data_IF_096127658433
#
_entry.id   IF_096127658433
#
_cell.length_a   1.000
_cell.length_b   1.000
_cell.length_c   1.000
_cell.angle_alpha   90.00
_cell.angle_beta   90.00
_cell.angle_gamma   90.00
#
_symmetry.space_group_name_H-M   'P 1'
#
loop_
_entity.id
_entity.type
_entity.pdbx_description
1 polymer ?
#
# COMPACT_ATOMS: atom_id res chain seq x y z
N UNK A 1 -1.13 -16.88 6.70
CA UNK A 1 -0.67 -16.41 5.79
C UNK A 1 -0.19 -17.31 4.62
N UNK A 2 0.96 -18.70 5.51
CA UNK A 2 1.18 -19.19 5.06
C UNK A 2 0.80 -20.99 4.46
N UNK A 3 -0.69 -20.64 4.44
CA UNK A 3 -1.23 -22.00 4.08
C UNK A 3 -1.86 -21.95 2.64
N UNK A 4 -1.89 -20.10 2.19
CA UNK A 4 -2.56 -19.91 1.12
C UNK A 4 -1.93 -20.38 0.02
N UNK A 5 -2.68 -21.44 -1.00
CA UNK A 5 -2.52 -21.36 -2.44
C UNK A 5 -2.11 -20.51 -3.65
N UNK A 6 -1.08 -20.15 -4.08
CA UNK A 6 -0.37 -19.09 -4.71
C UNK A 6 -0.60 -19.56 -6.41
N UNK A 7 -1.92 -19.44 -7.03
CA UNK A 7 -1.64 -19.71 -8.64
C UNK A 7 -0.77 -18.79 -8.94
N UNK A 8 0.05 -19.72 -10.00
CA UNK A 8 0.80 -18.55 -11.38
C UNK A 8 0.09 -17.64 -11.99
N UNK A 9 -1.35 -17.68 -12.22
CA UNK A 9 -2.61 -16.88 -13.01
C UNK A 9 -3.54 -15.93 -12.25
N UNK A 10 -3.98 -15.09 -12.50
CA UNK A 10 -5.06 -14.23 -11.71
C UNK A 10 -6.33 -15.24 -11.44
N UNK A 11 -6.75 -15.67 -10.12
CA UNK A 11 -7.78 -16.08 -9.92
C UNK A 11 -9.08 -15.95 -8.74
N UNK A 12 -9.85 -15.80 -9.29
CA UNK A 12 -11.43 -15.10 -8.67
C UNK A 12 -11.46 -16.07 -7.31
N UNK A 13 -11.13 -15.73 -5.92
CA UNK A 13 -10.98 -16.29 -5.03
C UNK A 13 -12.70 -16.25 -4.00
N UNK A 14 -12.84 -16.73 -2.96
CA UNK A 14 -14.05 -16.47 -2.16
C UNK A 14 -13.95 -15.60 -1.72
N UNK A 15 -15.08 -15.02 -1.04
CA UNK A 15 -15.32 -13.31 -0.65
C UNK A 15 -14.76 -13.58 0.91
N UNK A 16 -14.72 -14.89 1.61
CA UNK A 16 -14.06 -14.90 2.72
C UNK A 16 -12.54 -14.89 3.06
N UNK A 17 -11.95 -15.01 2.04
CA UNK A 17 -10.64 -14.65 1.58
C UNK A 17 -9.84 -13.54 1.94
N UNK A 18 -10.85 -12.29 1.32
CA UNK A 18 -10.60 -11.07 1.42
C UNK A 18 -11.15 -10.59 2.52
N UNK A 19 -12.24 -11.11 3.57
CA UNK A 19 -12.61 -10.88 4.30
C UNK A 19 -11.83 -11.27 5.42
N UNK A 20 -11.22 -12.54 5.70
CA UNK A 20 -10.06 -12.66 6.59
C UNK A 20 -9.05 -11.99 6.03
N UNK A 21 -8.88 -11.01 5.13
CA UNK A 21 -7.74 -10.38 4.76
C UNK A 21 -7.71 -9.04 5.44
N UNK A 22 -9.37 -8.77 5.11
CA UNK A 22 -9.55 -7.58 5.91
C UNK A 22 -9.71 -7.80 7.68
N UNK A 23 -9.59 -8.41 8.19
CA UNK A 23 -9.77 -8.83 9.53
C UNK A 23 -8.20 -8.71 9.85
N UNK A 24 -7.49 -8.88 9.82
CA UNK A 24 -5.68 -9.30 9.68
C UNK A 24 -5.76 -7.71 9.76
N UNK A 25 -5.79 -7.10 8.77
CA UNK A 25 -5.24 -5.84 8.51
C UNK A 25 -6.10 -4.32 9.27
N UNK A 26 -7.42 -4.79 9.89
CA UNK A 26 -7.84 -4.22 10.63
C UNK A 26 -7.25 -4.53 12.11
N UNK A 27 -6.67 -5.56 12.58
CA UNK A 27 -5.85 -5.70 13.75
C UNK A 27 -4.35 -5.24 13.57
N UNK A 28 -3.76 -5.31 12.49
CA UNK A 28 -2.24 -4.47 12.46
C UNK A 28 -2.40 -3.17 11.74
N UNK A 29 -3.56 -2.48 11.65
CA UNK A 29 -4.10 -0.92 11.46
C UNK A 29 -3.62 -0.38 13.02
N UNK A 30 -4.36 -1.61 14.07
CA UNK A 30 -4.37 -1.21 15.67
C UNK A 30 -3.24 -1.04 15.89
N UNK A 31 -2.53 -1.75 15.96
CA UNK A 31 -0.99 -1.84 16.65
C UNK A 31 -0.14 -1.06 16.30
N UNK A 32 -0.42 -0.11 15.73
CA UNK A 32 0.27 1.51 15.10
C UNK A 32 -0.04 2.07 16.94
N UNK A 33 -1.00 1.86 16.99
CA UNK A 33 -1.66 2.71 18.27
C UNK A 33 -0.19 2.37 19.40
N UNK A 34 0.37 1.30 19.46
CA UNK A 34 1.51 0.88 19.99
C UNK A 34 2.35 2.20 20.02
N UNK A 35 3.43 2.26 19.14
CA UNK A 35 3.72 3.60 17.94
C UNK A 35 3.33 4.84 18.58
N UNK A 36 2.10 4.91 18.65
CA UNK A 36 1.49 6.37 18.85
C UNK A 36 1.95 6.90 20.56
N UNK A 37 2.02 5.76 21.16
CA UNK A 37 1.77 5.87 22.53
C UNK A 37 3.74 6.46 22.63
N UNK A 38 4.63 6.11 22.11
CA UNK A 38 5.63 6.03 22.02
C UNK A 38 6.14 7.87 21.41
N UNK A 39 5.61 7.77 21.08
CA UNK A 39 5.78 9.82 20.33
C UNK A 39 4.35 10.38 21.37
N UNK A 40 3.67 10.30 22.41
CA UNK A 40 2.55 10.81 23.06
C UNK A 40 3.49 11.71 23.86
N UNK A 41 3.03 12.80 23.47
CA UNK A 41 3.62 14.50 24.54
C UNK A 41 4.93 14.46 24.04
N UNK A 42 5.90 13.85 23.50
CA UNK A 42 6.98 14.23 22.74
C UNK A 42 7.50 15.05 21.45
N UNK A 43 8.00 16.30 21.79
CA UNK A 43 8.62 16.76 20.24
C UNK A 43 9.77 15.62 20.03
N UNK A 44 9.76 15.59 18.24
CA UNK A 44 10.35 14.81 17.52
C UNK A 44 11.80 15.34 17.50
N UNK A 45 11.91 16.69 17.87
CA UNK A 45 13.03 17.48 18.11
C UNK A 45 13.92 17.10 19.58
N UNK A 46 13.33 16.39 21.18
CA UNK A 46 13.27 16.86 21.70
C UNK A 46 14.03 15.16 22.14
N UNK A 47 13.44 13.93 21.03
CA UNK A 47 14.01 12.62 21.41
C UNK A 47 15.92 12.55 21.19
N UNK A 48 16.02 11.45 22.05
CA UNK A 48 17.25 10.95 22.36
C UNK A 48 17.72 10.08 21.20
N UNK A 49 18.70 9.64 21.06
CA UNK A 49 19.08 8.90 19.38
C UNK A 49 18.65 7.42 19.82
N UNK A 50 18.26 7.14 20.99
CA UNK A 50 18.08 5.80 21.23
C UNK A 50 16.81 5.57 21.09
N UNK A 51 15.94 6.71 21.38
CA UNK A 51 14.57 7.02 21.45
C UNK A 51 14.06 6.88 20.12
N UNK A 52 14.71 7.96 19.18
CA UNK A 52 14.54 7.78 17.58
C UNK A 52 14.63 6.59 17.11
N UNK A 53 15.73 5.89 17.49
CA UNK A 53 16.32 4.39 16.74
C UNK A 53 14.96 3.44 17.11
N UNK A 54 14.67 3.50 18.58
CA UNK A 54 14.05 2.19 18.80
C UNK A 54 12.13 2.58 17.90
N UNK A 55 11.80 4.14 17.86
CA UNK A 55 10.84 4.61 17.33
C UNK A 55 10.61 4.39 15.59
N UNK A 56 11.86 4.53 14.96
CA UNK A 56 11.96 3.97 13.74
C UNK A 56 12.21 2.61 13.09
N UNK A 57 12.63 2.05 14.22
CA UNK A 57 12.55 0.55 13.98
C UNK A 57 11.36 -0.25 14.14
N UNK A 58 10.40 0.37 15.20
CA UNK A 58 9.07 -0.21 15.29
C UNK A 58 7.67 0.23 14.38
N UNK A 59 8.55 1.37 13.44
CA UNK A 59 7.58 2.18 12.38
C UNK A 59 8.53 1.19 11.39
N UNK A 60 8.91 0.74 10.90
CA UNK A 60 9.84 0.13 9.70
C UNK A 60 9.18 -1.52 9.65
N UNK A 61 9.12 -1.68 11.16
CA UNK A 61 8.57 -3.42 11.25
C UNK A 61 7.15 -3.58 11.20
N UNK A 62 6.24 -2.76 11.74
CA UNK A 62 4.77 -2.64 11.18
C UNK A 62 4.91 -1.91 9.73
N UNK A 63 5.35 -1.04 9.27
CA UNK A 63 4.99 -0.80 7.74
C UNK A 63 5.31 -1.71 6.89
N UNK A 64 6.68 -2.90 7.00
CA UNK A 64 6.96 -3.67 6.75
C UNK A 64 6.21 -4.94 6.24
N UNK A 65 5.54 -5.21 7.62
CA UNK A 65 4.82 -6.40 7.99
C UNK A 65 3.15 -5.99 7.11
N UNK A 66 2.77 -4.89 7.09
CA UNK A 66 1.42 -4.31 6.19
C UNK A 66 2.28 -4.57 5.05
N UNK A 67 3.02 -4.41 4.62
CA UNK A 67 3.75 -4.49 2.73
C UNK A 67 3.43 -5.76 2.62
N UNK A 68 4.65 -6.91 3.15
CA UNK A 68 4.24 -8.22 3.25
C UNK A 68 2.70 -8.92 3.11
N UNK A 69 1.98 -8.31 4.01
CA UNK A 69 0.62 -9.30 3.91
C UNK A 69 0.23 -8.89 2.75
N UNK A 70 -0.10 -7.33 2.23
CA UNK A 70 -0.55 -6.60 0.63
C UNK A 70 0.19 -7.58 -0.25
N UNK A 71 1.42 -8.17 -0.15
CA UNK A 71 2.05 -8.77 -1.20
C UNK A 71 1.33 -10.19 -1.39
N UNK A 72 1.48 -10.89 0.15
CA UNK A 72 0.92 -12.11 0.19
C UNK A 72 -0.60 -12.32 -0.56
N UNK A 73 -1.36 -11.25 0.20
CA UNK A 73 -2.79 -11.17 -0.29
C UNK A 73 -2.71 -11.43 -2.16
N UNK A 74 -1.48 -10.33 -2.81
CA UNK A 74 -2.08 -10.16 -3.97
C UNK A 74 -1.77 -11.83 -4.95
N UNK A 75 0.04 -12.32 -3.86
CA UNK A 75 0.22 -13.19 -4.51
C UNK A 75 -0.83 -14.38 -4.44
N UNK A 76 -1.67 -14.68 -3.30
CA UNK A 76 -2.42 -15.63 -3.26
C UNK A 76 -3.27 -15.64 -4.43
N UNK A 77 -4.12 -14.16 -4.37
CA UNK A 77 -5.10 -14.17 -6.27
C UNK A 77 -4.16 -14.21 -7.54
N UNK A 78 -3.34 -14.71 -7.28
CA UNK A 78 -2.29 -14.27 -8.85
C UNK A 78 -2.26 -13.43 -9.38
N UNK A 79 -2.26 -12.11 -8.56
CA UNK A 79 -1.94 -11.01 -9.14
C UNK A 79 -0.63 -10.17 -9.15
N UNK A 80 -0.36 -9.95 -10.54
CA UNK A 80 0.73 -9.26 -10.63
C UNK A 80 0.97 -7.71 -10.42
N UNK A 81 1.53 -7.82 -9.11
CA UNK A 81 1.29 -6.09 -8.41
C UNK A 81 2.34 -5.93 -8.60
N UNK A 82 3.78 -5.84 -9.16
CA UNK A 82 4.78 -5.45 -9.77
C UNK A 82 4.43 -4.76 -10.68
N UNK A 83 3.67 -4.81 -11.75
CA UNK A 83 3.03 -4.08 -13.40
C UNK A 83 2.24 -3.50 -12.26
N UNK A 84 1.36 -3.65 -11.39
CA UNK A 84 0.16 -2.88 -11.04
C UNK A 84 0.29 -1.75 -10.43
N UNK A 85 1.99 -1.82 -9.63
CA UNK A 85 2.08 -0.41 -8.67
C UNK A 85 2.95 0.18 -9.73
N UNK A 86 3.34 -0.16 -10.96
CA UNK A 86 4.11 0.57 -11.81
C UNK A 86 3.07 1.50 -12.63
N UNK A 87 1.61 0.88 -12.83
CA UNK A 87 0.87 1.59 -13.32
C UNK A 87 0.10 2.52 -12.42
N UNK A 88 -0.38 2.40 -11.16
CA UNK A 88 -0.33 3.31 -10.30
C UNK A 88 0.29 4.19 -9.90
N UNK A 89 1.64 4.22 -9.64
CA UNK A 89 2.56 5.08 -9.96
C UNK A 89 2.67 5.98 -11.16
N UNK A 90 2.37 5.67 -12.07
CA UNK A 90 2.65 6.50 -13.53
C UNK A 90 1.38 7.32 -13.24
N UNK A 91 0.31 7.11 -12.98
CA UNK A 91 -0.99 7.59 -12.62
C UNK A 91 -0.38 8.29 -11.61
N UNK A 92 -0.26 8.02 -10.61
CA UNK A 92 -0.06 9.09 -9.58
C UNK A 92 1.18 10.38 -10.26
N UNK A 93 2.14 10.06 -10.69
CA UNK A 93 2.98 11.13 -11.81
C UNK A 93 1.63 12.08 -12.61
N UNK A 94 0.42 11.44 -12.95
CA UNK A 94 -0.16 12.39 -13.85
C UNK A 94 -1.29 12.94 -13.71
N UNK A 95 -1.00 13.40 -12.00
CA UNK A 95 -1.36 14.21 -11.40
C UNK A 95 -0.29 15.39 -11.26
N UNK A 96 0.54 15.43 -11.64
CA UNK A 96 1.83 17.09 -11.73
C UNK A 96 1.35 17.38 -12.36
N UNK A 97 1.38 19.24 -12.30
CA UNK A 97 1.36 19.97 -13.14
C UNK A 97 1.98 20.41 -13.37
N UNK A 98 2.40 21.24 -15.20
CA UNK A 98 2.77 21.86 -16.12
C UNK A 98 4.79 21.42 -15.99
N UNK A 99 5.02 21.88 -14.35
CA UNK A 99 6.48 21.92 -13.78
C UNK A 99 6.60 20.62 -13.15
N UNK A 100 5.47 19.51 -13.29
CA UNK A 100 6.14 18.33 -12.15
C UNK A 100 5.69 18.63 -10.51
N UNK A 101 4.88 19.63 -10.23
CA UNK A 101 4.43 19.58 -8.79
C UNK A 101 3.12 19.65 -8.59
N UNK A 102 3.57 18.08 -7.13
CA UNK A 102 2.28 18.10 -6.91
C UNK A 102 0.78 18.83 -6.54
N UNK A 103 -0.06 19.16 -6.76
CA UNK A 103 -1.17 19.89 -6.64
C UNK A 103 -1.74 19.39 -5.50
N UNK A 104 -2.15 20.33 -4.57
CA UNK A 104 -2.91 20.18 -2.88
C UNK A 104 -4.15 20.64 -2.72
N UNK A 105 -4.86 20.12 -1.86
CA UNK A 105 -5.70 20.64 -1.31
C UNK A 105 -5.65 21.50 -0.10
N UNK A 106 -6.46 21.87 1.01
CA UNK A 106 -6.53 22.77 1.93
C UNK A 106 -5.60 22.16 2.83
N UNK A 107 -6.01 20.55 2.85
CA UNK A 107 -5.82 19.33 3.84
C UNK A 107 -4.82 18.62 3.72
N UNK A 108 -3.59 18.89 2.21
CA UNK A 108 -2.45 18.75 2.14
C UNK A 108 -2.56 17.27 1.12
N UNK A 109 -4.02 17.09 0.73
CA UNK A 109 -4.29 15.71 -0.32
C UNK A 109 -3.85 16.03 -1.77
N UNK A 110 -3.28 15.39 -2.08
CA UNK A 110 -2.86 15.61 -4.10
C UNK A 110 -4.31 15.51 -4.50
N UNK A 111 -4.26 16.66 -5.43
CA UNK A 111 -5.35 16.47 -6.66
C UNK A 111 -5.27 16.64 -7.68
N UNK A 112 -5.98 16.11 -8.66
CA UNK A 112 -6.04 15.71 -9.93
C UNK A 112 -5.45 16.56 -10.48
N UNK A 113 -4.38 16.60 -11.14
CA UNK A 113 -3.71 17.63 -12.16
C UNK A 113 -4.27 17.19 -13.79
N UNK A 114 -3.80 18.06 -14.99
CA UNK A 114 -4.82 18.33 -15.87
C UNK A 114 -4.52 17.28 -16.86
N UNK A 115 -3.78 16.46 -16.71
CA UNK A 115 -2.91 15.04 -17.54
C UNK A 115 -3.49 13.84 -16.91
N UNK A 116 -4.44 13.98 -15.54
CA UNK A 116 -4.81 13.10 -14.94
C UNK A 116 -5.52 11.95 -15.65
N UNK A 117 -5.03 10.52 -15.92
CA UNK A 117 -5.65 9.43 -16.19
C UNK A 117 -5.84 8.06 -14.92
N UNK A 118 -7.10 7.92 -15.12
CA UNK A 118 -7.55 6.48 -14.40
C UNK A 118 -6.57 5.23 -14.35
N UNK A 119 -6.02 4.56 -13.26
CA UNK A 119 -5.13 3.05 -13.93
C UNK A 119 -5.64 2.15 -14.36
N UNK A 120 -6.77 2.05 -14.02
CA UNK A 120 -8.20 0.69 -13.84
C UNK A 120 -7.95 0.24 -15.28
N UNK A 121 -8.14 1.04 -16.67
CA UNK A 121 -8.03 0.64 -17.94
C UNK A 121 -6.84 -0.45 -18.36
N UNK A 122 -5.52 0.34 -17.45
CA UNK A 122 -4.13 -0.38 -17.56
C UNK A 122 -4.05 -1.75 -17.09
N UNK A 123 -4.59 -1.65 -16.12
CA UNK A 123 -4.76 -2.76 -15.09
C UNK A 123 -5.31 -3.90 -15.71
N UNK A 124 -6.52 -3.36 -16.05
CA UNK A 124 -7.57 -4.53 -16.70
C UNK A 124 -6.49 -5.26 -18.45
N UNK A 125 -5.80 -4.39 -19.02
CA UNK A 125 -5.36 -4.91 -20.06
C UNK A 125 -4.01 -6.31 -19.61
N UNK A 126 -3.18 -5.66 -18.33
CA UNK A 126 -2.50 -6.48 -17.97
C UNK A 126 -2.97 -7.68 -17.47
N UNK A 127 -4.33 -7.73 -16.58
CA UNK A 127 -4.95 -8.67 -16.08
C UNK A 127 -5.32 -9.72 -18.00
N UNK A 128 -5.64 -8.99 -18.48
CA UNK A 128 -5.96 -9.98 -19.15
C UNK A 128 -5.18 -10.59 -20.23
N UNK A 129 -3.91 -9.83 -20.36
CA UNK A 129 -2.40 -10.57 -21.01
C UNK A 129 -2.43 -12.27 -19.94
N UNK A 130 -2.69 -11.94 -18.70
CA UNK A 130 -1.94 -12.95 -17.80
C UNK A 130 -3.56 -13.76 -17.70
N UNK A 131 -4.53 -13.54 -17.78
CA UNK A 131 -5.79 -14.82 -18.06
C UNK A 131 -5.47 -15.41 -19.16
N UNK A 132 -4.92 -14.99 -20.29
CA UNK A 132 -5.10 -15.60 -21.50
C UNK A 132 -3.75 -16.81 -21.49
N UNK A 133 -2.65 -17.25 -20.64
CA UNK A 133 -1.68 -18.29 -20.52
C UNK A 133 -2.53 -19.48 -20.03
#
# INVERSE_FOLDING_TARGET
MYKLDMPASPKVRELKILQGFQDIISEEVKEAEDIFEMYKGKNSDDLSKEERLEILTAVSDWLGDMVVYCFTQAQSWGLPMEDVLNVIMDSNFSKLDQDGNPIYDDRGKVLKGPNYWKPEPKIKEILKRDLKQ
#
